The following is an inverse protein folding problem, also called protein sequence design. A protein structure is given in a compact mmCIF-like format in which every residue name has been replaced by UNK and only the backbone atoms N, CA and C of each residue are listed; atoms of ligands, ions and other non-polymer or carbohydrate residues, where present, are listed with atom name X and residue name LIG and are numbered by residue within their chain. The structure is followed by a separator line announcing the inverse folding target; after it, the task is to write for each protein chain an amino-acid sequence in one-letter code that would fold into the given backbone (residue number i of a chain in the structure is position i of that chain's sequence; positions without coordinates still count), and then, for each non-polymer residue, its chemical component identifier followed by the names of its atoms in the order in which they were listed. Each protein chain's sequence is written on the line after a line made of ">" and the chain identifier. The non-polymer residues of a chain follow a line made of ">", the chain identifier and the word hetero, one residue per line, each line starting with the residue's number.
data_IF_301263305651
#
_entry.id   IF_301263305651
#
_cell.length_a   1.000
_cell.length_b   1.000
_cell.length_c   1.000
_cell.angle_alpha   90.00
_cell.angle_beta   90.00
_cell.angle_gamma   90.00
#
_symmetry.space_group_name_H-M   'P 1'
#
loop_
_entity.id
_entity.type
_entity.pdbx_description
1 polymer ?
#
# COMPACT_ATOMS: atom_id res chain seq x y z
N UNK A 1 3.73 -21.71 -10.21
CA UNK A 1 3.06 -20.69 -10.39
C UNK A 1 3.90 -19.74 -9.44
N UNK A 2 4.46 -18.28 -9.48
CA UNK A 2 4.66 -17.37 -9.01
C UNK A 2 3.53 -16.19 -9.35
N UNK A 3 2.93 -15.67 -8.27
CA UNK A 3 1.84 -14.67 -8.39
C UNK A 3 2.58 -13.82 -7.82
N UNK A 4 2.89 -12.73 -8.47
CA UNK A 4 3.38 -11.42 -7.98
C UNK A 4 2.15 -10.79 -6.93
N UNK A 5 2.03 -10.29 -5.90
CA UNK A 5 0.98 -9.53 -4.85
C UNK A 5 1.68 -8.09 -4.60
N UNK A 6 0.77 -6.90 -4.81
CA UNK A 6 1.50 -5.89 -4.29
C UNK A 6 0.19 -5.69 -3.09
N UNK A 7 0.29 -5.21 -1.78
CA UNK A 7 -0.41 -4.66 -0.80
C UNK A 7 0.40 -3.16 0.02
N UNK A 8 -1.06 -2.31 0.21
CA UNK A 8 -0.44 -1.25 0.91
C UNK A 8 -2.07 -0.39 1.50
N UNK A 9 -2.05 0.29 2.11
CA UNK A 9 -3.19 0.98 2.13
C UNK A 9 -3.94 1.83 1.15
N UNK A 10 -3.30 2.01 -0.03
CA UNK A 10 -3.11 3.10 -0.72
C UNK A 10 -3.25 2.32 -2.31
N UNK A 11 -3.55 0.65 -2.35
CA UNK A 11 -3.61 0.14 -3.24
C UNK A 11 -4.95 -0.57 -3.43
N UNK A 12 -5.62 -1.26 -4.73
CA UNK A 12 -6.40 -1.81 -4.28
C UNK A 12 -6.03 -3.06 -2.92
N UNK A 13 -7.28 -3.53 -3.02
CA UNK A 13 -6.82 -4.30 -1.79
C UNK A 13 -6.89 -5.51 -2.57
N UNK A 14 -5.82 -6.86 -2.02
CA UNK A 14 -4.73 -7.46 -2.79
C UNK A 14 -6.49 -8.75 -3.14
N UNK A 15 -6.18 -9.05 -4.54
CA UNK A 15 -7.07 -9.83 -5.15
C UNK A 15 -6.73 -11.45 -4.58
N UNK A 16 -7.41 -12.04 -3.54
CA UNK A 16 -7.30 -13.15 -3.32
C UNK A 16 -7.01 -14.41 -4.25
N UNK A 17 -5.69 -15.09 -3.78
CA UNK A 17 -5.74 -15.62 -4.64
C UNK A 17 -6.11 -16.96 -4.88
N UNK A 18 -6.60 -17.98 -5.43
CA UNK A 18 -7.14 -19.06 -5.10
C UNK A 18 -5.67 -20.37 -5.67
N UNK A 19 -5.90 -21.27 -4.79
CA UNK A 19 -4.88 -22.08 -4.90
C UNK A 19 -5.52 -23.41 -5.22
N UNK A 20 -4.90 -24.11 -6.04
CA UNK A 20 -5.62 -25.85 -5.94
C UNK A 20 -4.31 -26.60 -6.31
N UNK A 21 -4.76 -27.62 -5.41
CA UNK A 21 -4.05 -28.91 -5.26
C UNK A 21 -4.43 -30.16 -4.86
N UNK A 22 -4.19 -30.94 -5.73
CA UNK A 22 -4.77 -32.69 -5.62
C UNK A 22 -4.41 -33.38 -5.23
N UNK A 23 -4.74 -34.55 -4.54
CA UNK A 23 -3.64 -35.89 -3.99
C UNK A 23 -3.50 -36.16 -5.34
N UNK A 24 -2.04 -37.16 -5.14
CA UNK A 24 -1.96 -38.06 -6.25
C UNK A 24 -3.12 -39.23 -5.71
N UNK A 25 -3.05 -39.93 -4.64
CA UNK A 25 -3.91 -40.47 -3.98
C UNK A 25 -5.25 -40.22 -2.61
N UNK A 26 -6.59 -40.40 -2.78
CA UNK A 26 -6.86 -40.36 -1.61
C UNK A 26 -7.07 -40.91 -0.14
N UNK A 27 -6.75 -40.19 0.84
CA UNK A 27 -6.68 -40.69 2.21
C UNK A 27 -7.96 -41.29 2.93
N UNK A 28 -8.08 -42.47 3.28
CA UNK A 28 -9.01 -43.28 3.84
C UNK A 28 -9.26 -42.56 5.44
N UNK A 29 -10.10 -41.33 5.87
CA UNK A 29 -10.94 -40.78 6.94
C UNK A 29 -10.97 -38.92 6.63
N UNK A 30 -11.13 -38.69 7.67
CA UNK A 30 -11.08 -37.17 7.68
C UNK A 30 -9.73 -36.95 7.53
N UNK A 31 -9.29 -35.51 6.71
CA UNK A 31 -8.06 -34.48 6.33
C UNK A 31 -8.29 -33.40 6.92
N UNK A 32 -7.62 -32.76 7.52
CA UNK A 32 -7.73 -31.41 8.22
C UNK A 32 -6.62 -30.57 7.36
N UNK A 33 -6.54 -29.88 6.38
CA UNK A 33 -5.78 -29.34 5.34
C UNK A 33 -5.32 -27.71 5.72
N UNK A 34 -3.95 -27.66 6.16
CA UNK A 34 -3.67 -26.45 6.47
C UNK A 34 -2.26 -25.92 5.48
N UNK A 35 -2.48 -24.95 5.25
CA UNK A 35 -0.89 -23.81 5.17
C UNK A 35 -0.54 -23.13 5.68
N UNK A 36 0.70 -23.66 5.72
CA UNK A 36 1.55 -22.60 6.72
C UNK A 36 2.50 -21.68 6.27
N UNK A 37 2.44 -20.74 6.57
CA UNK A 37 3.12 -19.41 6.69
C UNK A 37 3.63 -18.69 7.39
N UNK A 38 5.58 -20.06 7.61
CA UNK A 38 6.63 -19.26 8.57
C UNK A 38 6.77 -18.03 9.25
N UNK A 39 6.42 -16.55 7.43
CA UNK A 39 6.72 -15.43 8.03
C UNK A 39 5.46 -14.31 7.95
N UNK A 40 4.77 -15.23 8.46
CA UNK A 40 3.31 -14.61 8.42
C UNK A 40 2.72 -13.38 7.62
N UNK A 41 3.23 -13.45 6.40
CA UNK A 41 2.87 -12.05 5.10
C UNK A 41 1.36 -12.74 4.88
N UNK A 42 0.62 -13.55 4.58
CA UNK A 42 -0.99 -13.77 4.99
C UNK A 42 -1.66 -13.49 5.93
N UNK A 43 -2.91 -12.44 5.47
CA UNK A 43 -3.89 -12.19 6.12
C UNK A 43 -4.77 -13.27 6.92
N UNK A 44 -5.20 -13.58 7.94
CA UNK A 44 -5.94 -14.46 8.74
C UNK A 44 -7.03 -14.19 8.59
N UNK A 45 -7.64 -12.79 8.12
CA UNK A 45 -9.26 -11.81 8.36
C UNK A 45 -10.29 -12.61 8.08
N UNK A 46 -10.13 -13.60 7.12
CA UNK A 46 -10.75 -14.15 6.25
C UNK A 46 -10.80 -15.36 6.64
N UNK A 47 -10.54 -15.53 7.73
CA UNK A 47 -10.42 -17.36 8.07
C UNK A 47 -9.29 -17.50 8.25
N UNK A 48 -8.73 -18.74 9.34
CA UNK A 48 -7.39 -19.33 9.34
C UNK A 48 -7.25 -19.76 7.63
N UNK A 49 -6.01 -20.29 7.09
CA UNK A 49 -5.90 -20.57 6.16
C UNK A 49 -6.40 -21.79 5.31
N UNK A 50 -7.66 -22.09 5.91
CA UNK A 50 -8.39 -23.00 5.64
C UNK A 50 -9.12 -23.94 4.63
N UNK A 51 -8.16 -24.69 4.05
CA UNK A 51 -8.29 -25.27 2.96
C UNK A 51 -10.00 -25.95 2.73
N UNK A 52 -10.55 -25.76 1.57
CA UNK A 52 -11.79 -26.78 1.33
C UNK A 52 -11.56 -27.36 0.54
N UNK A 53 -12.08 -28.91 0.28
CA UNK A 53 -12.11 -29.71 -0.40
C UNK A 53 -13.72 -29.27 -1.65
N UNK A 54 -13.21 -29.58 -2.66
CA UNK A 54 -14.34 -28.89 -3.94
C UNK A 54 -14.77 -30.86 -4.35
N UNK A 55 -15.83 -30.60 -4.55
CA UNK A 55 -16.53 -32.14 -5.36
C UNK A 55 -15.98 -32.48 -6.17
N UNK A 56 -14.79 -32.15 -7.12
CA UNK A 56 -13.62 -32.43 -7.83
C UNK A 56 -12.57 -33.10 -7.15
N UNK A 57 -12.49 -33.05 -5.94
CA UNK A 57 -11.35 -33.74 -5.21
C UNK A 57 -10.41 -32.76 -4.76
N UNK A 58 -10.54 -31.85 -5.25
CA UNK A 58 -9.27 -30.65 -5.68
C UNK A 58 -9.41 -30.00 -4.15
N UNK A 59 -8.41 -29.49 -3.16
CA UNK A 59 -8.30 -28.80 -2.03
C UNK A 59 -8.04 -27.40 -2.52
N UNK A 60 -8.58 -26.71 -2.57
CA UNK A 60 -8.24 -24.98 -2.59
C UNK A 60 -8.73 -24.26 -0.99
N UNK A 61 -7.44 -22.87 -1.70
CA UNK A 61 -7.94 -21.65 -0.63
C UNK A 61 -7.34 -20.39 -1.03
N UNK A 62 -8.00 -19.26 -0.91
CA UNK A 62 -7.67 -18.30 -0.79
C UNK A 62 -6.57 -17.29 -0.28
N UNK A 63 -5.67 -17.20 -0.90
CA UNK A 63 -4.47 -16.62 -0.24
C UNK A 63 -4.54 -15.05 -0.38
N UNK A 64 -4.49 -14.51 1.00
CA UNK A 64 -4.31 -12.31 0.48
C UNK A 64 -3.78 -12.20 1.47
N UNK A 65 -2.53 -11.62 1.20
CA UNK A 65 -1.54 -11.01 1.59
C UNK A 65 -2.02 -10.17 2.84
N UNK A 66 -1.28 -9.78 3.89
CA UNK A 66 -1.78 -8.94 5.42
C UNK A 66 -1.52 -6.95 4.66
N UNK A 67 -2.40 -6.96 5.01
CA UNK A 67 -2.47 -5.37 4.79
C UNK A 67 -1.52 -4.78 5.69
N UNK A 68 -0.21 -3.60 5.42
CA UNK A 68 0.29 -3.18 6.69
C UNK A 68 1.32 -3.29 6.77
N UNK A 69 1.92 -4.62 6.18
CA UNK A 69 3.62 -5.08 6.11
C UNK A 69 4.08 -3.81 5.62
N UNK A 70 5.34 -4.08 6.61
CA UNK A 70 6.71 -3.08 6.02
C UNK A 70 7.16 -2.92 4.49
N UNK A 71 7.10 -2.05 4.00
CA UNK A 71 7.79 -1.89 2.48
C UNK A 71 8.99 -2.47 2.47
N UNK A 72 8.90 -3.44 1.53
CA UNK A 72 10.01 -4.55 0.48
C UNK A 72 9.22 -5.53 0.08
N UNK A 73 9.97 -6.52 -0.48
CA UNK A 73 9.68 -7.29 -0.97
C UNK A 73 10.00 -8.55 -0.13
N UNK A 74 8.69 -10.02 -0.03
CA UNK A 74 9.00 -11.35 0.68
C UNK A 74 8.84 -12.25 -0.26
N UNK A 75 9.62 -12.90 -0.19
CA UNK A 75 9.71 -13.91 -1.08
C UNK A 75 10.45 -15.40 0.17
N UNK A 76 9.61 -16.48 -0.22
CA UNK A 76 9.47 -17.92 0.47
C UNK A 76 8.33 -18.65 0.03
N UNK A 77 8.36 -19.39 0.76
CA UNK A 77 7.58 -20.90 0.58
C UNK A 77 6.47 -20.91 1.79
N UNK A 78 5.35 -21.46 0.86
CA UNK A 78 3.96 -21.44 1.51
C UNK A 78 4.12 -23.35 1.53
N UNK A 79 3.88 -24.01 2.87
CA UNK A 79 3.73 -25.19 3.25
C UNK A 79 2.30 -25.85 3.15
N UNK A 80 1.72 -26.70 2.06
CA UNK A 80 0.72 -27.66 2.87
C UNK A 80 1.04 -28.12 3.60
N UNK A 81 -0.14 -28.56 4.65
CA UNK A 81 0.23 -29.72 5.58
C UNK A 81 -1.73 -30.37 5.31
N UNK A 82 -1.46 -31.91 5.52
CA UNK A 82 -2.47 -32.55 5.84
C UNK A 82 -2.44 -33.60 7.33
N UNK A 83 -3.22 -32.34 8.10
CA UNK A 83 -3.32 -33.30 9.15
C UNK A 83 -4.45 -34.09 9.90
N UNK A 84 -4.45 -35.00 10.32
CA UNK A 84 -5.21 -36.11 11.25
C UNK A 84 -6.28 -35.79 11.93
N UNK A 85 -6.06 -34.85 12.67
CA UNK A 85 -6.87 -34.01 13.54
C UNK A 85 -6.94 -32.58 13.58
N UNK A 86 -8.04 -31.59 13.85
CA UNK A 86 -7.91 -30.23 13.75
C UNK A 86 -6.47 -29.29 14.25
N UNK A 87 -6.53 -29.93 15.41
CA UNK A 87 -5.18 -29.30 16.04
C UNK A 87 -3.49 -29.16 15.30
N UNK A 88 -3.69 -30.40 14.65
CA UNK A 88 -2.08 -30.38 13.32
C UNK A 88 -1.20 -31.34 14.14
N UNK A 89 -1.71 -32.07 15.70
CA UNK A 89 -0.80 -32.77 16.67
C UNK A 89 -0.67 -33.89 15.86
N UNK A 90 -0.98 -34.45 14.73
CA UNK A 90 -0.24 -35.16 13.68
C UNK A 90 -0.75 -35.07 12.70
N UNK A 91 0.26 -35.36 11.65
CA UNK A 91 0.13 -35.21 10.07
C UNK A 91 0.39 -36.23 8.98
N UNK A 92 -0.32 -36.05 8.03
CA UNK A 92 0.56 -37.28 7.13
C UNK A 92 1.46 -36.91 6.29
N UNK A 93 2.45 -37.94 5.78
CA UNK A 93 3.42 -37.42 5.04
C UNK A 93 3.23 -37.36 3.53
N UNK A 94 3.33 -36.12 3.25
CA UNK A 94 3.31 -35.20 2.09
C UNK A 94 4.36 -35.66 1.20
N UNK A 95 4.81 -36.23 0.03
CA UNK A 95 5.52 -35.45 -0.98
C UNK A 95 5.10 -34.34 -1.70
N UNK A 96 5.58 -33.30 -2.08
CA UNK A 96 5.60 -32.14 -2.62
C UNK A 96 4.49 -30.89 -1.38
N UNK A 97 4.08 -30.04 -2.11
CA UNK A 97 2.92 -29.19 -0.77
C UNK A 97 3.79 -27.83 -0.51
N UNK A 98 4.81 -27.78 -1.16
CA UNK A 98 5.58 -26.30 -0.85
C UNK A 98 5.41 -25.57 -2.23
N UNK A 99 4.84 -24.63 -1.61
CA UNK A 99 4.61 -23.16 -3.26
C UNK A 99 5.74 -22.03 -3.02
N UNK A 100 6.32 -21.92 -3.99
CA UNK A 100 7.15 -20.30 -3.85
C UNK A 100 5.82 -19.31 -4.13
N UNK A 101 5.98 -18.24 -3.08
CA UNK A 101 5.58 -17.12 -3.26
C UNK A 101 6.58 -16.03 -3.35
N UNK A 102 6.23 -14.64 -4.01
CA UNK A 102 6.36 -13.43 -4.54
C UNK A 102 6.01 -11.95 -3.67
N UNK A 103 5.86 -11.60 -2.46
CA UNK A 103 4.91 -10.69 -2.23
C UNK A 103 5.60 -9.41 -2.20
N UNK A 104 5.45 -8.17 -2.48
CA UNK A 104 5.89 -6.76 -3.03
C UNK A 104 5.09 -6.24 -2.19
N UNK A 105 5.71 -4.79 -1.02
CA UNK A 105 5.13 -4.12 0.02
C UNK A 105 5.47 -2.88 -0.39
N UNK A 106 4.53 -1.87 -1.37
CA UNK A 106 5.29 -0.65 -1.54
C UNK A 106 5.37 0.32 -0.52
N UNK A 107 5.61 1.34 -0.11
CA UNK A 107 5.73 2.30 0.50
C UNK A 107 4.14 3.42 -0.23
N UNK A 108 3.29 3.70 0.83
CA UNK A 108 2.52 4.86 0.55
C UNK A 108 2.83 6.04 0.14
N UNK A 109 2.62 7.04 -0.25
CA UNK A 109 2.99 8.26 -0.86
C UNK A 109 2.26 9.32 0.47
N UNK A 110 3.65 9.60 1.34
CA UNK A 110 3.80 10.64 1.45
C UNK A 110 4.74 11.93 1.59
N UNK A 111 4.13 12.89 2.01
CA UNK A 111 3.85 14.34 1.44
C UNK A 111 4.52 15.21 2.70
N UNK A 112 5.97 15.90 2.97
CA UNK A 112 6.16 16.88 3.87
C UNK A 112 6.22 18.48 2.83
N UNK A 113 6.28 19.51 3.68
CA UNK A 113 6.25 20.23 3.22
C UNK A 113 7.70 21.36 4.04
N UNK A 114 8.00 22.80 3.26
CA UNK A 114 8.78 23.43 4.15
C UNK A 114 8.45 24.69 3.18
N UNK A 115 8.82 25.65 4.25
CA UNK A 115 8.40 27.49 4.04
C UNK A 115 10.48 27.64 4.43
N UNK A 116 10.71 28.21 3.09
CA UNK A 116 12.16 28.88 2.87
C UNK A 116 12.87 27.74 3.66
N UNK A 117 13.24 26.48 3.30
CA UNK A 117 13.78 24.85 3.89
C UNK A 117 13.50 24.83 5.47
N UNK A 118 12.43 25.31 5.79
CA UNK A 118 11.86 24.83 7.15
C UNK A 118 10.74 23.84 7.34
N UNK A 119 10.79 22.71 8.03
CA UNK A 119 9.71 21.95 7.96
C UNK A 119 8.02 22.64 8.40
N UNK A 120 6.90 22.42 7.57
CA UNK A 120 5.97 23.26 8.43
C UNK A 120 5.42 22.19 9.04
N UNK A 121 4.47 22.57 10.32
CA UNK A 121 3.78 21.82 10.52
C UNK A 121 1.95 22.48 10.11
N UNK A 122 1.23 21.24 9.41
CA UNK A 122 0.02 21.99 9.18
C UNK A 122 -1.09 21.86 10.67
N UNK A 123 -2.03 22.67 10.03
CA UNK A 123 -3.17 23.32 11.12
C UNK A 123 -3.75 21.81 11.74
N UNK A 124 -3.53 20.54 10.90
CA UNK A 124 -3.92 19.09 12.03
C UNK A 124 -3.07 18.86 13.05
N UNK A 125 -2.00 19.60 12.73
CA UNK A 125 -0.60 19.47 13.62
C UNK A 125 0.18 17.66 13.12
N UNK A 126 0.08 18.16 12.12
CA UNK A 126 0.81 16.56 11.10
C UNK A 126 2.17 17.59 10.60
N UNK A 127 3.06 16.89 10.70
CA UNK A 127 4.19 17.53 9.75
C UNK A 127 4.71 16.68 8.61
N UNK A 128 3.89 15.58 8.12
CA UNK A 128 3.63 14.97 6.92
C UNK A 128 2.51 14.47 6.89
N UNK A 129 1.52 14.25 5.76
CA UNK A 129 0.31 13.38 5.06
C UNK A 129 0.72 12.25 4.32
N UNK A 130 -0.06 10.75 4.06
CA UNK A 130 0.12 9.89 3.57
C UNK A 130 -1.05 10.32 2.35
N UNK A 131 -1.28 9.09 1.70
CA UNK A 131 -2.48 9.23 0.82
C UNK A 131 -3.38 9.34 1.27
N UNK A 132 -5.02 10.06 0.44
CA UNK A 132 -6.18 10.12 1.07
C UNK A 132 -6.12 11.44 1.88
N UNK A 133 -4.89 11.90 2.61
CA UNK A 133 -4.75 13.05 3.51
C UNK A 133 -4.62 14.46 2.97
N UNK A 134 -4.89 15.68 3.34
CA UNK A 134 -3.94 16.76 2.91
C UNK A 134 -3.14 17.53 4.12
N UNK A 135 -2.43 18.10 3.71
CA UNK A 135 -1.82 19.04 4.50
C UNK A 135 -1.85 20.28 4.63
N UNK A 136 -2.46 20.93 5.69
CA UNK A 136 -3.05 22.57 5.26
C UNK A 136 -2.03 22.93 6.33
N UNK A 137 -1.38 24.72 5.25
CA UNK A 137 -0.60 25.33 6.19
C UNK A 137 -0.90 27.20 5.30
N UNK A 138 -0.70 28.01 5.72
CA UNK A 138 -0.46 29.35 5.47
C UNK A 138 1.09 29.58 4.94
N UNK A 139 0.88 30.33 3.75
CA UNK A 139 2.57 31.07 3.98
C UNK A 139 2.13 32.17 3.37
N UNK A 140 3.16 33.10 3.80
CA UNK A 140 3.19 34.28 2.78
C UNK A 140 3.36 34.61 1.48
N UNK A 141 3.13 36.15 0.80
CA UNK A 141 3.56 36.33 -0.34
C UNK A 141 4.88 36.18 -0.69
N UNK A 142 5.32 35.98 -1.78
CA UNK A 142 7.04 35.83 -1.82
C UNK A 142 7.94 34.29 -1.34
N UNK A 143 7.32 33.68 -0.20
CA UNK A 143 8.20 32.59 0.49
C UNK A 143 8.19 32.03 -0.18
N UNK A 144 9.37 30.90 -0.57
CA UNK A 144 9.48 29.71 -1.03
C UNK A 144 8.47 27.95 -0.73
N UNK A 145 7.97 27.60 -0.77
CA UNK A 145 7.47 26.58 -0.39
C UNK A 145 8.32 25.27 -1.22
N UNK A 146 8.72 24.47 -0.40
CA UNK A 146 8.79 23.02 -1.32
C UNK A 146 7.76 22.24 -0.49
N UNK A 147 7.26 21.04 -1.93
CA UNK A 147 7.05 19.83 -1.33
C UNK A 147 7.72 18.46 -1.62
N UNK A 148 7.97 17.74 -0.91
CA UNK A 148 8.59 16.67 -1.26
C UNK A 148 7.91 15.38 -0.93
N UNK A 149 7.86 14.08 -1.87
CA UNK A 149 7.60 13.17 -1.67
C UNK A 149 8.35 11.91 -1.43
N UNK A 150 8.29 11.13 -0.77
CA UNK A 150 9.12 9.47 -0.35
C UNK A 150 9.04 8.78 -1.55
N UNK A 151 8.43 8.99 -2.46
CA UNK A 151 8.42 8.13 -3.68
C UNK A 151 8.15 8.77 -5.38
N UNK A 152 8.37 8.62 -6.20
CA UNK A 152 8.11 8.98 -7.42
C UNK A 152 6.80 9.47 -7.43
N UNK A 153 6.39 10.68 -8.61
CA UNK A 153 4.94 10.80 -8.50
C UNK A 153 4.85 12.18 -10.00
N UNK A 154 3.95 12.21 -10.46
CA UNK A 154 3.63 13.28 -10.57
C UNK A 154 2.76 14.45 -10.34
N UNK A 155 3.27 15.86 -10.16
CA UNK A 155 2.59 16.58 -9.57
C UNK A 155 1.78 17.56 -10.31
N UNK A 156 0.80 17.87 -10.00
CA UNK A 156 -0.33 19.24 -10.25
C UNK A 156 0.15 20.16 -9.34
N UNK A 157 -0.04 21.32 -9.77
CA UNK A 157 -0.25 22.70 -9.03
C UNK A 157 -1.09 23.26 -9.57
N UNK A 158 -2.11 23.97 -8.77
CA UNK A 158 -2.78 24.57 -9.05
C UNK A 158 -4.00 25.75 -8.04
N UNK A 159 -4.73 26.45 -8.26
CA UNK A 159 -4.98 27.31 -7.77
C UNK A 159 -6.85 27.12 -7.61
N UNK A 160 -7.49 27.33 -6.32
CA UNK A 160 -8.80 27.25 -6.35
C UNK A 160 -9.24 28.81 -5.66
N UNK A 161 -10.15 29.24 -6.35
CA UNK A 161 -10.61 30.30 -5.40
C UNK A 161 -10.09 32.23 -5.41
N UNK A 162 -8.24 31.91 -6.08
CA UNK A 162 -7.59 32.68 -5.28
C UNK A 162 -7.02 33.07 -6.55
N UNK A 163 -6.46 34.32 -6.94
CA UNK A 163 -5.14 34.52 -8.06
C UNK A 163 -3.54 34.02 -7.30
N UNK A 164 -3.18 33.67 -6.18
CA UNK A 164 -2.33 33.37 -5.80
C UNK A 164 -1.57 31.90 -6.73
N UNK A 165 -0.63 32.26 -6.97
CA UNK A 165 -0.40 30.44 -7.68
C UNK A 165 0.97 30.34 -6.87
N UNK A 166 1.17 29.11 -7.04
CA UNK A 166 3.44 29.00 -6.56
C UNK A 166 3.75 29.09 -8.50
N UNK A 167 4.77 29.71 -7.64
CA UNK A 167 5.45 30.37 -9.25
C UNK A 167 6.72 28.96 -9.39
N UNK A 168 6.01 28.02 -9.83
CA UNK A 168 7.07 26.33 -9.69
C UNK A 168 8.55 26.90 -10.45
N UNK A 169 9.80 26.94 -9.35
CA UNK A 169 11.21 26.85 -10.24
C UNK A 169 11.75 25.67 -10.40
N UNK A 170 11.16 24.63 -9.77
CA UNK A 170 11.84 23.30 -9.61
C UNK A 170 11.14 22.20 -10.21
N UNK A 171 10.63 21.38 -10.45
CA UNK A 171 10.14 20.47 -9.84
C UNK A 171 10.69 18.93 -10.79
N UNK A 172 10.72 17.57 -9.56
CA UNK A 172 11.59 16.50 -9.88
C UNK A 172 10.13 15.22 -10.03
N UNK A 173 10.47 14.19 -10.24
CA UNK A 173 9.71 12.94 -9.26
C UNK A 173 9.46 12.96 -8.18
N UNK A 174 10.32 13.89 -6.92
CA UNK A 174 10.33 14.01 -5.95
C UNK A 174 9.97 15.46 -4.71
N UNK A 175 10.14 16.25 -5.65
CA UNK A 175 9.96 17.36 -5.11
C UNK A 175 9.23 18.56 -5.90
N UNK A 176 8.58 19.50 -6.15
CA UNK A 176 8.28 20.72 -6.32
C UNK A 176 8.26 21.56 -5.32
N UNK A 177 8.81 23.02 -5.99
CA UNK A 177 9.70 23.71 -5.54
C UNK A 177 9.15 25.25 -6.29
N UNK A 178 8.50 26.56 -5.53
CA UNK A 178 8.54 27.63 -6.10
C UNK A 178 8.28 28.23 -4.87
N UNK A 179 7.65 29.64 -6.00
CA UNK A 179 6.94 31.00 -4.75
C UNK A 179 5.62 31.57 -4.90
N UNK A 180 5.18 31.62 -3.80
CA UNK A 180 3.96 31.88 -3.86
C UNK A 180 3.27 33.14 -4.16
N UNK A 181 2.96 33.58 -5.06
CA UNK A 181 2.82 35.12 -5.54
C UNK A 181 1.82 35.68 -5.13
N UNK A 182 1.56 37.03 -4.94
CA UNK A 182 0.89 37.76 -4.26
C UNK A 182 -0.53 37.99 -5.28
N UNK A 183 -1.37 38.26 -4.86
CA UNK A 183 -2.97 38.16 -4.74
C UNK A 183 -3.90 38.31 -3.69
N UNK A 184 -4.66 38.06 -4.18
CA UNK A 184 -6.12 37.86 -3.19
C UNK A 184 -6.26 36.82 -1.74
N UNK A 185 -6.23 36.91 -0.74
CA UNK A 185 -6.43 35.89 0.19
C UNK A 185 -7.27 35.11 0.30
N UNK A 186 -8.58 35.27 -0.63
CA UNK A 186 -9.51 34.45 -0.74
C UNK A 186 -9.13 33.09 -1.42
N UNK A 187 -9.37 31.73 -1.19
CA UNK A 187 -9.03 30.49 -1.89
C UNK A 187 -7.73 29.91 -1.49
N UNK A 188 -6.94 28.54 -2.18
CA UNK A 188 -5.62 28.01 -1.25
C UNK A 188 -5.41 27.79 -3.11
N UNK A 189 -3.75 27.40 -2.73
CA UNK A 189 -3.15 26.66 -3.73
C UNK A 189 -3.21 25.12 -3.52
N UNK A 190 -3.50 24.60 -4.30
CA UNK A 190 -3.30 23.23 -4.46
C UNK A 190 -2.10 22.07 -5.07
N UNK A 191 -1.64 21.45 -4.06
CA UNK A 191 -0.38 20.71 -4.80
C UNK A 191 -0.75 19.38 -4.59
N UNK A 192 -0.71 18.70 -5.76
CA UNK A 192 -1.04 17.01 -5.56
C UNK A 192 0.08 16.10 -6.48
N UNK A 193 -0.10 15.13 -5.25
CA UNK A 193 1.31 14.07 -5.86
C UNK A 193 0.32 13.13 -6.06
N UNK A 194 0.90 12.55 -7.30
CA UNK A 194 -0.50 11.14 -7.78
C UNK A 194 0.81 10.35 -8.03
N UNK A 195 1.00 9.05 -7.81
CA UNK A 195 2.00 7.97 -7.44
C UNK A 195 1.97 7.64 -9.20
N UNK A 196 3.42 7.13 -9.57
CA UNK A 196 3.73 6.77 -11.04
C UNK A 196 3.21 5.95 -11.06
N UNK A 197 3.17 5.05 -10.12
CA UNK A 197 2.59 3.57 -10.03
C UNK A 197 1.18 3.90 -10.27
N UNK A 198 0.38 3.12 -11.29
CA UNK A 198 -1.05 3.68 -11.96
C UNK A 198 -1.82 2.18 -10.91
N UNK A 199 -1.05 1.55 -10.11
CA UNK A 199 -1.72 0.70 -9.25
C UNK A 199 -2.36 1.34 -7.75
N UNK A 200 -1.98 2.50 -7.51
CA UNK A 200 -2.28 3.62 -6.31
C UNK A 200 -4.06 4.05 -6.59
N UNK A 201 -4.77 3.88 -5.21
CA UNK A 201 -5.77 4.57 -5.85
C UNK A 201 -6.10 5.79 -5.23
N UNK A 202 -5.51 6.70 -4.26
CA UNK A 202 -5.17 7.84 -3.99
C UNK A 202 -4.25 8.34 -3.95
N UNK A 203 -4.46 10.02 -3.87
CA UNK A 203 -3.15 10.80 -3.96
C UNK A 203 -3.04 11.92 -3.03
N UNK A 204 -1.80 12.39 -2.28
CA UNK A 204 -1.83 12.98 -1.16
C UNK A 204 -1.92 14.32 -2.02
N UNK A 205 -2.16 15.29 -0.80
CA UNK A 205 -2.28 17.24 -1.34
C UNK A 205 -1.35 17.40 -0.31
N UNK A 206 -0.75 18.56 -0.65
CA UNK A 206 -0.56 19.81 -0.01
C UNK A 206 -1.30 21.12 -0.39
N UNK A 207 -1.84 21.91 0.35
CA UNK A 207 -2.67 22.86 0.37
C UNK A 207 -2.64 24.36 0.85
N UNK A 208 -1.65 24.84 0.67
CA UNK A 208 -1.43 26.31 0.63
C UNK A 208 -2.83 27.47 0.68
N UNK A 209 -2.79 28.13 2.15
CA UNK A 209 -3.79 29.22 2.30
C UNK A 209 -2.86 30.64 2.51
N UNK A 210 -3.71 31.73 1.89
CA UNK A 210 -3.48 32.76 2.20
C UNK A 210 -3.42 33.39 3.61
N UNK A 211 -1.91 34.60 4.15
CA UNK A 211 -1.64 35.10 5.18
C UNK A 211 -2.23 36.43 5.00
#
# INVERSE_FOLDING_TARGET
>A
MSGLFISGSNYAAPTPVLVKARLSRELSGTVYPVIVDAQQVLSTQYGNLAVTRGADGAYSVFLTPKVQTTPGVYAGKLQLKLCKDAACASEYQVTGGEFPYNLEFQPDVTLRAKINGVPVTGYNGFTSVTSGQTLQFVAAAGVTVEVESNIPVTWTVGSAGTDRALSVTSQTDKSVIGTVTAGALGGSIDVKATPIDTRYKYYSSVMVLGQ
#
